data_IF_988419720258
#
_entry.id   IF_988419720258
#
_cell.length_a   1.000
_cell.length_b   1.000
_cell.length_c   1.000
_cell.angle_alpha   90.00
_cell.angle_beta   90.00
_cell.angle_gamma   90.00
#
_symmetry.space_group_name_H-M   'P 1'
#
loop_
_entity.id
_entity.type
_entity.pdbx_description
1 polymer ?
#
# COMPACT_ATOMS: atom_id res chain seq x y z
N UNK A 1 2.94 4.33 -20.73
CA UNK A 1 3.34 4.63 -19.73
C UNK A 1 3.92 4.03 -18.98
N UNK A 2 5.34 3.07 -18.79
CA UNK A 2 5.43 2.09 -17.49
C UNK A 2 5.97 3.01 -16.18
N UNK A 3 5.03 2.85 -15.27
CA UNK A 3 5.21 3.35 -13.77
C UNK A 3 6.13 1.77 -13.11
N UNK A 4 7.10 2.65 -12.15
CA UNK A 4 7.59 1.42 -11.20
C UNK A 4 6.62 1.61 -9.80
N UNK A 5 6.60 -0.42 -9.90
CA UNK A 5 6.03 -1.30 -8.76
C UNK A 5 6.91 -2.33 -8.27
N UNK A 6 7.05 -1.68 -6.57
CA UNK A 6 7.55 -2.54 -5.77
C UNK A 6 6.73 -3.49 -5.29
N UNK A 7 6.75 -4.55 -5.11
CA UNK A 7 6.43 -5.71 -4.21
C UNK A 7 7.28 -6.14 -2.89
N UNK A 8 7.10 -4.94 -2.28
CA UNK A 8 7.42 -5.54 -0.60
C UNK A 8 6.61 -5.85 0.42
N UNK A 9 6.86 -7.10 1.01
CA UNK A 9 6.05 -7.96 1.84
C UNK A 9 6.91 -7.80 3.45
N UNK A 10 7.12 -6.31 3.04
CA UNK A 10 8.30 -6.20 4.96
C UNK A 10 7.16 -4.81 5.01
N UNK A 11 6.88 -4.42 4.13
CA UNK A 11 5.97 -2.76 4.36
C UNK A 11 4.76 -3.55 4.29
N UNK A 12 4.30 -3.02 6.06
CA UNK A 12 2.98 -2.68 6.21
C UNK A 12 1.59 -2.55 5.34
N UNK A 13 1.94 -1.52 4.54
CA UNK A 13 1.21 -0.89 4.06
C UNK A 13 1.08 -0.44 2.72
N UNK A 14 0.60 0.06 1.35
CA UNK A 14 0.84 0.43 0.35
C UNK A 14 1.20 1.59 0.05
N UNK A 15 2.50 1.93 -0.22
CA UNK A 15 2.71 3.83 -0.62
C UNK A 15 2.70 4.41 -1.86
N UNK A 16 2.88 5.23 -2.40
CA UNK A 16 2.53 5.89 -3.51
C UNK A 16 3.18 7.02 -3.47
N UNK A 17 4.51 7.11 -4.31
CA UNK A 17 4.95 8.43 -4.01
C UNK A 17 4.04 9.58 -4.43
N UNK A 18 4.68 10.52 -3.49
CA UNK A 18 3.79 12.26 -3.68
C UNK A 18 4.07 12.59 -5.20
N UNK A 19 5.46 12.52 -5.89
CA UNK A 19 5.29 13.05 -7.33
C UNK A 19 4.86 12.56 -8.29
N UNK A 20 4.82 10.94 -7.75
CA UNK A 20 3.59 10.69 -8.89
C UNK A 20 1.93 11.31 -8.90
N UNK A 21 2.06 11.36 -7.73
CA UNK A 21 0.40 11.99 -7.26
C UNK A 21 0.15 13.62 -8.03
N UNK A 22 1.31 13.81 -8.33
CA UNK A 22 1.26 15.52 -8.43
C UNK A 22 1.02 15.25 -10.22
N UNK A 23 2.35 14.51 -10.68
CA UNK A 23 2.60 14.14 -12.21
C UNK A 23 1.13 13.43 -12.65
N UNK A 24 0.08 12.59 -12.20
CA UNK A 24 -0.90 12.22 -12.72
C UNK A 24 -2.48 13.11 -11.97
N UNK A 25 -1.99 14.53 -11.30
CA UNK A 25 -2.75 15.02 -10.68
C UNK A 25 -4.27 14.41 -10.01
N UNK A 26 -3.55 13.33 -8.95
CA UNK A 26 -4.36 12.60 -8.04
C UNK A 26 -4.97 13.38 -7.20
N UNK A 27 -6.17 13.11 -6.69
CA UNK A 27 -6.89 13.97 -5.25
C UNK A 27 -6.19 12.87 -4.15
N UNK A 28 -5.67 14.13 -3.26
CA UNK A 28 -5.29 13.70 -1.35
C UNK A 28 -6.08 14.01 -0.91
N UNK A 29 -6.38 12.68 0.01
CA UNK A 29 -7.41 13.12 1.17
C UNK A 29 -6.48 13.45 2.43
N UNK A 30 -6.85 14.12 3.29
CA UNK A 30 -5.91 13.77 5.10
C UNK A 30 -6.26 12.93 5.38
N UNK A 31 -5.75 11.97 5.98
CA UNK A 31 -6.28 11.22 6.97
C UNK A 31 -6.50 12.09 8.92
N UNK A 32 -7.69 10.74 8.94
CA UNK A 32 -8.07 11.19 10.07
C UNK A 32 -6.69 11.83 11.57
N UNK A 33 -6.14 10.71 11.63
CA UNK A 33 -4.71 10.90 12.42
C UNK A 33 -3.18 10.86 11.62
N UNK A 34 -2.24 11.60 11.57
CA UNK A 34 -1.28 11.19 11.00
C UNK A 34 -0.36 9.45 11.39
N UNK A 35 -0.09 8.55 10.64
CA UNK A 35 0.43 7.57 10.81
C UNK A 35 1.83 7.48 10.46
N UNK A 36 1.85 7.18 12.23
CA UNK A 36 4.30 7.00 11.75
C UNK A 36 4.76 6.19 11.13
N UNK A 37 5.44 6.41 10.56
CA UNK A 37 6.16 5.37 9.33
C UNK A 37 7.57 4.85 9.61
N UNK A 38 7.95 4.31 10.21
CA UNK A 38 9.50 3.52 10.84
C UNK A 38 10.26 2.84 9.49
N UNK A 39 11.04 3.37 8.81
CA UNK A 39 11.73 2.78 7.88
C UNK A 39 13.38 2.20 8.18
N UNK A 40 12.93 1.01 8.50
CA UNK A 40 13.89 -0.38 8.89
C UNK A 40 14.37 0.11 10.34
N UNK A 41 14.50 -1.58 10.93
CA UNK A 41 14.85 -1.20 12.90
C UNK A 41 15.81 -0.69 12.95
N UNK A 42 15.73 0.52 13.77
CA UNK A 42 16.37 0.91 15.22
C UNK A 42 16.11 1.88 15.78
N UNK A 43 15.21 2.84 15.09
CA UNK A 43 14.91 3.99 15.93
C UNK A 43 14.03 3.66 16.48
N UNK A 44 14.08 4.64 17.86
CA UNK A 44 12.99 4.17 18.76
C UNK A 44 11.53 5.50 18.17
N UNK A 45 11.85 6.51 17.04
CA UNK A 45 11.04 7.71 17.27
C UNK A 45 10.74 7.01 16.02
N UNK A 46 9.75 7.97 14.82
CA UNK A 46 9.20 7.34 13.17
C UNK A 46 10.17 8.38 12.68
N UNK A 47 10.19 7.58 11.69
CA UNK A 47 11.28 8.43 10.01
C UNK A 47 10.26 9.29 9.72
N UNK A 48 8.87 9.00 9.87
CA UNK A 48 8.23 10.55 9.09
C UNK A 48 6.85 9.95 9.84
N UNK A 49 5.76 11.24 9.24
CA UNK A 49 4.18 10.68 9.82
C UNK A 49 4.01 11.03 8.82
N UNK A 50 2.89 10.09 8.39
CA UNK A 50 1.94 10.20 6.85
C UNK A 50 0.59 11.13 7.20
N UNK A 51 0.33 11.66 6.35
CA UNK A 51 -0.82 12.64 6.63
C UNK A 51 -2.03 12.50 5.63
N UNK A 52 -1.67 12.00 4.32
CA UNK A 52 -2.64 11.70 2.96
C UNK A 52 -2.34 10.53 2.78
N UNK A 53 -3.79 10.08 1.85
CA UNK A 53 -4.05 9.11 1.30
C UNK A 53 -4.27 8.98 -0.20
N UNK A 54 -4.56 8.79 -1.02
CA UNK A 54 -4.78 8.77 -2.44
C UNK A 54 -5.84 7.19 -3.03
N UNK A 55 -6.54 7.77 -3.75
CA UNK A 55 -7.06 6.13 -4.49
C UNK A 55 -6.66 6.34 -5.88
N UNK A 56 -5.96 5.33 -6.54
CA UNK A 56 -5.06 5.20 -7.78
C UNK A 56 -5.59 3.51 -7.96
N UNK A 57 -6.64 3.78 -9.70
CA UNK A 57 -6.39 2.62 -10.27
C UNK A 57 -5.52 1.67 -11.18
N UNK A 58 -5.08 0.84 -10.44
CA UNK A 58 -4.09 -0.06 -10.71
C UNK A 58 -3.93 -0.63 -11.73
N UNK A 59 -3.23 -0.66 -12.55
CA UNK A 59 -3.14 -1.72 -14.03
C UNK A 59 -1.90 -2.99 -13.61
N UNK A 60 -2.07 -3.83 -14.28
CA UNK A 60 -1.22 -4.95 -13.72
C UNK A 60 -1.53 -6.18 -14.80
N UNK A 61 -0.49 -6.21 -15.51
CA UNK A 61 -0.56 -7.62 -16.93
C UNK A 61 -1.64 -8.99 -16.73
N UNK A 62 -2.11 -9.13 -17.14
CA UNK A 62 -3.03 -10.23 -17.37
C UNK A 62 -3.53 -10.35 -15.75
N UNK A 63 -4.09 -8.84 -15.38
CA UNK A 63 -5.07 -8.96 -13.83
C UNK A 63 -6.07 -7.79 -14.18
N UNK A 64 -7.45 -8.06 -14.34
CA UNK A 64 -8.43 -6.70 -13.70
C UNK A 64 -8.14 -5.54 -13.26
N UNK A 65 -8.18 -4.94 -13.95
CA UNK A 65 -7.92 -3.22 -13.28
C UNK A 65 -8.49 -3.23 -11.87
N UNK A 66 -8.41 -2.75 -10.97
CA UNK A 66 -8.39 -2.55 -9.27
C UNK A 66 -8.42 -0.91 -8.99
N UNK A 67 -9.23 -0.22 -8.13
CA UNK A 67 -8.74 0.73 -7.40
C UNK A 67 -8.25 0.02 -5.88
N UNK A 68 -6.97 0.81 -5.41
CA UNK A 68 -6.12 1.15 -4.36
C UNK A 68 -6.24 2.06 -4.00
N UNK A 69 -6.25 2.10 -2.27
CA UNK A 69 -5.98 2.97 -1.48
C UNK A 69 -4.49 3.22 -1.06
N UNK A 70 -3.78 4.06 -0.86
CA UNK A 70 -2.69 3.93 -1.10
C UNK A 70 -2.22 5.48 -0.09
N UNK A 71 -1.06 5.32 1.33
CA UNK A 71 -1.01 6.19 1.57
C UNK A 71 0.76 7.22 0.90
N UNK A 72 0.58 8.13 0.87
CA UNK A 72 1.12 9.04 0.16
C UNK A 72 2.64 9.65 1.41
N UNK A 73 3.66 8.94 0.12
CA UNK A 73 4.70 9.33 1.01
C UNK A 73 6.24 10.35 -0.14
N UNK A 74 6.63 10.61 0.68
CA UNK A 74 7.95 11.30 -0.19
C UNK A 74 9.22 10.30 -0.43
N UNK A 75 9.50 9.20 -1.39
CA UNK A 75 9.98 8.33 -1.76
C UNK A 75 11.06 8.54 -2.03
N UNK A 76 12.64 8.46 -1.29
CA UNK A 76 13.97 8.42 -1.83
C UNK A 76 14.54 8.01 -3.02
N UNK A 77 13.83 6.96 -3.69
CA UNK A 77 14.59 6.20 -5.33
C UNK A 77 13.79 6.32 -5.98
N UNK A 78 12.36 6.90 -6.06
CA UNK A 78 12.19 6.89 -7.55
C UNK A 78 11.02 6.13 -8.01
N UNK A 79 10.68 5.21 -6.86
CA UNK A 79 9.45 3.96 -7.46
C UNK A 79 7.96 4.80 -7.52
N UNK A 80 7.45 4.54 -8.16
CA UNK A 80 5.85 5.05 -8.09
C UNK A 80 4.85 4.61 -7.23
N UNK A 81 4.94 3.39 -6.80
CA UNK A 81 4.22 2.82 -5.93
C UNK A 81 5.17 1.69 -4.95
N UNK A 82 4.59 1.40 -4.31
CA UNK A 82 4.87 0.20 -3.22
C UNK A 82 3.74 -0.81 -3.03
N UNK A 83 3.23 -1.89 -3.38
CA UNK A 83 2.56 -2.95 -2.96
C UNK A 83 2.68 -3.55 -1.43
N UNK A 84 2.51 -3.03 -0.40
CA UNK A 84 2.53 -3.30 0.78
C UNK A 84 1.65 -4.90 1.32
N UNK A 85 2.71 -5.72 2.46
CA UNK A 85 1.81 -6.74 3.08
C UNK A 85 0.14 -6.64 3.17
N UNK A 86 -0.54 -5.38 3.28
CA UNK A 86 -1.90 -5.92 3.52
C UNK A 86 -2.53 -5.80 1.94
N UNK A 87 -1.58 -5.37 0.82
CA UNK A 87 -2.49 -5.65 -0.40
C UNK A 87 -2.26 -7.27 -0.86
N UNK A 88 -1.08 -7.62 -0.54
CA UNK A 88 -0.65 -9.02 -0.96
C UNK A 88 -1.67 -10.38 0.03
N UNK A 89 -2.12 -9.74 1.46
CA UNK A 89 -2.24 -10.36 2.03
C UNK A 89 -3.93 -9.97 1.87
N UNK A 90 -4.33 -9.30 1.28
CA UNK A 90 -5.95 -8.93 0.44
C UNK A 90 -6.03 -9.85 -0.66
N UNK A 91 -5.29 -10.13 -1.38
CA UNK A 91 -5.09 -10.56 -2.99
C UNK A 91 -4.43 -11.97 -2.94
N UNK A 92 -3.66 -12.33 -2.08
CA UNK A 92 -3.06 -13.45 -1.58
C UNK A 92 -2.26 -14.26 -2.88
N UNK A 93 -1.83 -13.39 -3.95
CA UNK A 93 -1.17 -14.01 -4.88
C UNK A 93 -0.25 -14.98 -5.04
N UNK A 94 0.28 -15.73 -6.26
CA UNK A 94 1.00 -16.73 -5.92
C UNK A 94 2.41 -16.12 -7.01
N UNK A 95 3.68 -15.77 -6.45
CA UNK A 95 4.93 -15.33 -6.95
C UNK A 95 5.35 -16.24 -7.41
N UNK A 96 5.67 -16.50 -8.57
CA UNK A 96 6.92 -17.17 -9.29
C UNK A 96 8.17 -16.75 -8.95
N UNK A 97 8.87 -16.34 -8.30
CA UNK A 97 10.49 -15.66 -8.19
C UNK A 97 11.15 -16.34 -9.27
N UNK A 98 10.96 -17.54 -9.65
CA UNK A 98 12.15 -18.03 -10.51
C UNK A 98 11.81 -17.53 -12.01
N UNK A 99 10.72 -17.34 -12.38
CA UNK A 99 9.91 -16.85 -13.49
C UNK A 99 9.69 -14.91 -13.50
N UNK A 100 9.77 -14.81 -12.54
CA UNK A 100 9.10 -13.59 -12.33
C UNK A 100 8.15 -12.85 -11.88
N UNK A 101 7.12 -13.61 -12.49
CA UNK A 101 5.87 -13.64 -12.72
C UNK A 101 4.60 -13.52 -11.15
N UNK A 102 3.34 -13.11 -11.19
CA UNK A 102 2.47 -12.69 -10.25
C UNK A 102 0.99 -13.52 -11.13
N UNK A 103 0.83 -14.09 -10.01
CA UNK A 103 -0.52 -14.43 -10.31
C UNK A 103 -1.24 -14.31 -9.26
N UNK A 104 -3.02 -13.55 -9.82
CA UNK A 104 -3.92 -13.12 -8.55
C UNK A 104 -4.92 -14.26 -9.08
N UNK A 105 -5.33 -14.53 -7.55
CA UNK A 105 -6.85 -15.89 -7.51
C UNK A 105 -7.71 -14.67 -8.05
N UNK A 106 -8.69 -15.35 -8.83
CA UNK A 106 -9.75 -14.34 -9.41
C UNK A 106 -11.38 -14.75 -8.03
N UNK A 107 -11.19 -15.42 -7.12
CA UNK A 107 -12.41 -16.53 -6.41
C UNK A 107 -12.33 -15.66 -4.77
N UNK A 108 -11.34 -14.45 -4.63
CA UNK A 108 -11.68 -14.02 -3.36
C UNK A 108 -12.79 -13.27 -2.83
N UNK A 109 -13.83 -13.92 -2.61
CA UNK A 109 -14.90 -13.60 -2.17
C UNK A 109 -14.72 -12.85 -0.69
N UNK A 110 -13.51 -13.31 -0.21
CA UNK A 110 -13.97 -13.54 1.61
C UNK A 110 -12.74 -12.44 2.16
N UNK A 111 -12.52 -10.80 2.11
CA UNK A 111 -11.85 -10.07 2.54
C UNK A 111 -12.18 -9.87 3.89
N UNK A 112 -11.47 -10.10 5.25
CA UNK A 112 -11.25 -9.32 6.45
C UNK A 112 -10.59 -8.65 6.44
N UNK A 113 -11.28 -7.21 6.52
CA UNK A 113 -10.83 -5.92 6.97
C UNK A 113 -9.83 -5.65 8.48
N UNK A 114 -8.34 -5.86 8.56
CA UNK A 114 -7.72 -5.58 9.04
C UNK A 114 -7.62 -4.07 10.32
N UNK A 115 -7.83 -2.97 9.42
CA UNK A 115 -7.92 -1.66 9.86
C UNK A 115 -9.47 -1.75 10.95
N UNK A 116 -10.52 -2.40 10.43
CA UNK A 116 -11.75 -2.73 11.45
C UNK A 116 -11.46 -3.31 13.10
N UNK A 117 -10.66 -4.42 12.82
CA UNK A 117 -10.18 -4.86 13.99
C UNK A 117 -9.20 -3.81 14.49
N UNK A 118 -8.22 -3.17 14.34
CA UNK A 118 -7.28 -2.37 14.93
C UNK A 118 -8.18 -1.57 15.63
N UNK A 119 -9.19 -0.97 15.13
CA UNK A 119 -10.32 -0.02 15.56
C UNK A 119 -10.78 -0.70 16.70
N UNK A 120 -11.54 -1.70 16.52
CA UNK A 120 -12.49 -2.14 17.28
C UNK A 120 -11.09 -3.00 18.51
N UNK A 121 -10.13 -3.21 18.51
CA UNK A 121 -9.21 -3.90 19.39
C UNK A 121 -8.77 -2.66 20.47
N UNK A 122 -8.67 -1.42 20.07
CA UNK A 122 -8.58 0.15 20.92
C UNK A 122 -10.14 0.59 21.52
N UNK A 123 -10.77 0.18 20.51
CA UNK A 123 -12.35 0.68 21.68
C UNK A 123 -12.94 -0.21 22.25
N UNK A 124 -12.22 -1.75 22.76
CA UNK A 124 -12.69 -2.55 23.45
C UNK A 124 -12.18 -1.97 24.85
N UNK A 125 -11.33 -1.11 25.05
CA UNK A 125 -10.09 -0.85 26.07
C UNK A 125 -10.62 -0.23 27.28
N UNK A 126 -12.12 0.08 27.10
CA UNK A 126 -12.77 0.93 28.09
C UNK A 126 -13.25 0.17 29.26
#
# INVERSE_FOLDING_TARGET
>A
MFHSIIIDSGATNSFIAKQFVHKYSLTMSELLENIPLIILDSSESPSLFVAHHTKYMVELPSFPSFEWDFLVIDTPKGEDLILGYEFLNHFNPSIDWRQGLITFNADHKDYYDPLKSFINDFSSSK
#
